data_IF_242803221008
#
_entry.id   IF_242803221008
#
_cell.length_a   1.000
_cell.length_b   1.000
_cell.length_c   1.000
_cell.angle_alpha   90.00
_cell.angle_beta   90.00
_cell.angle_gamma   90.00
#
_symmetry.space_group_name_H-M   'P 1'
#
loop_
_entity.id
_entity.type
_entity.pdbx_description
1 polymer ?
#
# COMPACT_ATOMS: atom_id res chain seq x y z
N UNK A 1 32.45 -2.39 -8.70
CA UNK A 1 33.71 -3.31 -8.75
C UNK A 1 32.95 -4.80 -8.29
N UNK A 2 32.05 -4.98 -7.81
CA UNK A 2 31.03 -6.06 -8.30
C UNK A 2 30.37 -6.69 -9.55
N UNK A 3 30.17 -5.62 -10.30
CA UNK A 3 29.97 -6.07 -11.91
C UNK A 3 30.78 -6.33 -12.91
N UNK A 4 32.41 -6.19 -12.31
CA UNK A 4 33.46 -6.84 -12.97
C UNK A 4 33.75 -8.11 -12.86
N UNK A 5 33.31 -8.41 -11.25
CA UNK A 5 33.90 -9.75 -10.36
C UNK A 5 33.42 -11.06 -11.19
N UNK A 6 31.58 -10.20 -11.49
CA UNK A 6 30.89 -11.21 -12.06
C UNK A 6 30.68 -11.32 -13.37
N UNK A 7 31.48 -10.47 -14.39
CA UNK A 7 31.76 -10.44 -15.58
C UNK A 7 33.02 -11.46 -15.86
N UNK A 8 33.43 -11.59 -15.11
CA UNK A 8 35.14 -11.90 -15.18
C UNK A 8 35.35 -13.24 -14.80
N UNK A 9 34.72 -13.60 -13.75
CA UNK A 9 34.66 -15.01 -12.48
C UNK A 9 33.25 -15.55 -12.63
N UNK A 10 32.45 -15.06 -12.83
CA UNK A 10 30.79 -15.60 -12.23
C UNK A 10 30.65 -15.40 -10.90
N UNK A 11 29.47 -15.36 -10.75
CA UNK A 11 28.57 -15.48 -9.34
C UNK A 11 28.98 -16.77 -8.16
N UNK A 12 29.67 -17.79 -8.58
CA UNK A 12 30.00 -19.21 -8.31
C UNK A 12 31.80 -19.11 -7.44
N UNK A 13 32.23 -17.65 -8.36
CA UNK A 13 33.74 -17.60 -7.91
C UNK A 13 34.05 -17.57 -6.29
N UNK A 14 35.32 -18.32 -6.21
CA UNK A 14 36.25 -17.94 -5.10
C UNK A 14 36.27 -16.23 -5.12
N UNK A 15 36.57 -15.21 -6.12
CA UNK A 15 36.70 -14.23 -5.99
C UNK A 15 35.20 -13.15 -5.21
N UNK A 16 34.03 -13.88 -5.86
CA UNK A 16 32.33 -13.35 -5.16
C UNK A 16 31.93 -13.79 -3.88
N UNK A 17 33.02 -15.37 -3.63
CA UNK A 17 32.72 -15.55 -2.23
C UNK A 17 33.43 -14.32 -1.30
N UNK A 18 34.99 -14.38 -1.72
CA UNK A 18 35.87 -13.54 -1.00
C UNK A 18 35.17 -11.86 -0.91
N UNK A 19 34.50 -11.31 -1.85
CA UNK A 19 33.94 -10.04 -1.77
C UNK A 19 32.67 -10.35 -0.96
N UNK A 20 31.63 -10.98 -1.32
CA UNK A 20 31.11 -11.11 -0.04
C UNK A 20 31.26 -10.91 1.28
N UNK A 21 31.90 -11.64 1.78
CA UNK A 21 32.69 -12.03 3.13
C UNK A 21 33.50 -10.29 3.45
N UNK A 22 33.84 -9.90 2.54
CA UNK A 22 34.61 -8.68 3.12
C UNK A 22 33.15 -7.30 2.86
N UNK A 23 31.99 -7.83 2.25
CA UNK A 23 31.08 -6.43 2.29
C UNK A 23 29.57 -6.95 2.84
N UNK A 24 29.30 -8.31 3.34
CA UNK A 24 28.41 -8.60 4.04
C UNK A 24 27.43 -9.30 2.97
N UNK A 25 26.82 -10.40 3.25
CA UNK A 25 26.12 -10.80 2.50
C UNK A 25 24.46 -9.41 2.01
N UNK A 26 23.83 -9.12 3.11
CA UNK A 26 23.13 -7.94 2.67
C UNK A 26 23.22 -6.53 1.83
N UNK A 27 24.89 -6.54 1.97
CA UNK A 27 25.32 -5.45 0.99
C UNK A 27 25.57 -5.70 -0.35
N UNK A 28 26.21 -6.89 -0.34
CA UNK A 28 26.10 -7.56 -1.89
C UNK A 28 24.58 -7.96 -2.70
N UNK A 29 23.77 -8.14 -1.62
CA UNK A 29 22.75 -8.77 -1.97
C UNK A 29 21.81 -6.99 -2.81
N UNK A 30 22.19 -5.91 -2.11
CA UNK A 30 21.69 -4.48 -2.35
C UNK A 30 22.67 -4.68 -3.91
N UNK A 31 23.69 -4.71 -4.26
CA UNK A 31 24.68 -4.41 -5.10
C UNK A 31 23.91 -4.72 -6.24
N UNK A 32 23.67 -6.10 -5.66
CA UNK A 32 22.96 -7.15 -6.96
C UNK A 32 21.74 -6.90 -7.39
N UNK A 33 20.84 -6.15 -6.44
CA UNK A 33 19.48 -5.58 -7.19
C UNK A 33 20.17 -4.33 -7.59
N UNK A 34 20.79 -3.04 -7.59
CA UNK A 34 21.18 -1.60 -8.22
C UNK A 34 21.89 -2.59 -9.75
N UNK A 35 22.93 -3.61 -9.64
CA UNK A 35 23.16 -4.23 -11.29
C UNK A 35 21.96 -4.55 -11.76
N UNK A 36 20.64 -5.27 -11.47
CA UNK A 36 19.44 -5.65 -12.41
C UNK A 36 18.75 -4.53 -12.48
N UNK A 37 18.90 -3.56 -11.98
CA UNK A 37 18.04 -2.66 -11.81
C UNK A 37 18.24 -1.51 -13.11
N UNK A 38 19.58 -1.32 -13.44
CA UNK A 38 20.48 -0.69 -14.31
C UNK A 38 20.45 -0.87 -15.73
N UNK A 39 19.81 -0.28 -16.70
CA UNK A 39 20.00 -0.42 -17.66
C UNK A 39 21.11 -0.23 -18.82
N UNK A 40 21.79 0.33 -18.28
CA UNK A 40 23.34 1.35 -19.22
C UNK A 40 24.75 0.26 -18.80
N UNK A 41 24.81 -0.40 -20.30
CA UNK A 41 25.81 -1.55 -20.27
C UNK A 41 25.91 -2.93 -19.56
N UNK A 42 24.88 -3.15 -19.02
CA UNK A 42 24.69 -4.45 -18.43
C UNK A 42 24.40 -5.69 -18.96
N UNK A 43 25.16 -6.58 -19.86
CA UNK A 43 25.34 -7.48 -20.42
C UNK A 43 24.12 -8.28 -19.93
N UNK A 44 23.03 -9.27 -20.45
CA UNK A 44 22.32 -10.10 -20.00
C UNK A 44 23.32 -11.05 -19.45
N UNK A 45 24.54 -11.65 -19.23
CA UNK A 45 24.97 -12.51 -19.01
C UNK A 45 25.43 -11.74 -17.22
N UNK A 46 25.99 -10.33 -17.27
CA UNK A 46 26.11 -9.93 -15.84
C UNK A 46 24.39 -10.13 -15.29
N UNK A 47 23.41 -9.94 -15.83
CA UNK A 47 22.20 -9.37 -15.13
C UNK A 47 21.92 -10.77 -14.96
N UNK A 48 22.36 -11.97 -15.12
CA UNK A 48 22.08 -13.22 -15.23
C UNK A 48 22.80 -13.49 -13.81
N UNK A 49 24.33 -13.64 -13.85
CA UNK A 49 25.08 -13.59 -12.67
C UNK A 49 24.41 -13.42 -11.82
N UNK A 50 24.67 -11.81 -11.76
CA UNK A 50 23.62 -11.27 -10.45
C UNK A 50 22.47 -11.48 -10.12
N UNK A 51 21.48 -12.05 -10.74
CA UNK A 51 20.44 -12.71 -9.98
C UNK A 51 20.69 -14.24 -9.51
N UNK A 52 21.74 -15.34 -9.69
CA UNK A 52 22.01 -15.89 -9.86
C UNK A 52 22.67 -15.97 -8.19
N UNK A 53 23.93 -15.16 -8.14
CA UNK A 53 24.25 -14.39 -6.77
C UNK A 53 23.17 -13.78 -5.73
N UNK A 54 22.30 -13.52 -5.92
CA UNK A 54 20.90 -12.55 -5.17
C UNK A 54 20.41 -13.76 -4.57
N UNK A 55 19.98 -14.96 -5.41
CA UNK A 55 19.15 -16.06 -5.32
C UNK A 55 20.00 -16.79 -4.17
N UNK A 56 21.76 -17.03 -4.28
CA UNK A 56 22.45 -18.00 -3.42
C UNK A 56 21.78 -17.12 -1.85
N UNK A 57 21.60 -16.09 -1.76
CA UNK A 57 21.67 -15.77 -0.74
C UNK A 57 20.40 -15.62 0.24
N UNK A 58 19.51 -16.43 -0.03
CA UNK A 58 18.35 -17.54 0.60
C UNK A 58 18.31 -18.57 1.16
N UNK A 59 19.32 -19.37 0.42
CA UNK A 59 19.92 -20.55 1.23
C UNK A 59 20.92 -20.61 1.85
N UNK A 60 21.58 -19.41 2.70
CA UNK A 60 22.34 -19.83 3.79
C UNK A 60 21.94 -19.64 5.35
N UNK A 61 20.08 -19.61 5.62
CA UNK A 61 19.94 -20.14 6.16
C UNK A 61 20.17 -21.28 7.26
N UNK A 62 20.41 -22.62 6.08
CA UNK A 62 20.73 -23.96 6.59
C UNK A 62 22.35 -23.77 6.90
N UNK A 63 23.22 -22.79 6.51
CA UNK A 63 24.68 -23.10 6.73
C UNK A 63 25.01 -22.33 7.76
N UNK A 64 24.68 -21.32 8.52
CA UNK A 64 25.07 -20.54 9.46
C UNK A 64 24.61 -21.22 11.37
N UNK A 65 23.66 -22.06 11.27
CA UNK A 65 23.86 -22.74 12.33
C UNK A 65 25.11 -23.33 13.10
N UNK A 66 26.13 -23.59 12.81
CA UNK A 66 27.38 -23.59 13.20
C UNK A 66 28.35 -22.39 13.26
N UNK A 67 28.08 -21.29 13.17
CA UNK A 67 28.95 -19.82 13.86
C UNK A 67 28.23 -19.36 14.48
N UNK A 68 28.16 -19.49 15.55
CA UNK A 68 27.98 -18.37 16.48
C UNK A 68 29.18 -17.85 17.34
N UNK A 69 29.94 -16.57 16.76
CA UNK A 69 30.46 -15.30 18.03
C UNK A 69 29.59 -14.75 18.79
N UNK A 70 29.95 -14.83 19.90
CA UNK A 70 29.03 -13.74 20.61
C UNK A 70 29.82 -12.90 20.62
N UNK A 71 29.29 -11.58 19.96
CA UNK A 71 29.76 -10.18 19.92
C UNK A 71 29.08 -9.35 21.74
N UNK A 72 29.63 -8.95 22.10
CA UNK A 72 29.32 -8.28 23.45
C UNK A 72 29.00 -7.29 23.05
N UNK A 73 27.47 -6.48 23.39
CA UNK A 73 27.05 -4.99 23.88
C UNK A 73 27.45 -4.56 24.71
N UNK A 74 28.42 -3.36 24.32
CA UNK A 74 28.61 -2.26 25.61
C UNK A 74 27.60 -1.52 25.17
N UNK A 75 27.19 -1.19 26.59
CA UNK A 75 25.74 -0.44 27.35
C UNK A 75 25.78 1.67 26.19
N UNK A 76 24.50 1.26 25.71
CA UNK A 76 24.22 2.49 25.04
C UNK A 76 22.62 2.47 26.13
N UNK A 77 22.39 3.30 27.07
CA UNK A 77 21.34 3.70 27.37
C UNK A 77 20.31 4.62 27.17
N UNK A 78 18.84 4.77 27.26
CA UNK A 78 18.13 5.81 27.11
C UNK A 78 17.31 6.04 26.04
N UNK A 79 16.58 5.28 25.45
CA UNK A 79 15.45 6.24 24.84
C UNK A 79 14.29 5.72 25.16
N UNK A 80 13.39 6.34 25.58
CA UNK A 80 11.97 5.96 25.63
C UNK A 80 11.30 6.45 24.39
N UNK A 81 10.46 5.28 23.86
CA UNK A 81 9.63 5.33 23.09
C UNK A 81 8.07 4.99 23.43
N UNK A 82 7.29 5.55 23.32
CA UNK A 82 5.71 5.14 23.66
C UNK A 82 5.32 4.31 22.13
N UNK A 83 4.33 3.40 22.27
CA UNK A 83 3.91 2.56 21.42
C UNK A 83 4.22 1.85 20.39
N UNK A 84 4.31 0.40 20.73
CA UNK A 84 4.47 -0.66 19.75
C UNK A 84 3.36 -1.19 19.19
N UNK A 85 3.28 -0.60 18.01
CA UNK A 85 2.34 -1.43 16.93
C UNK A 85 3.34 -2.27 16.16
N UNK A 86 2.56 -3.85 16.21
CA UNK A 86 3.09 -4.96 15.89
C UNK A 86 2.66 -5.06 14.36
N UNK A 87 4.21 -4.99 13.60
CA UNK A 87 3.50 -4.69 11.71
C UNK A 87 3.05 -5.99 11.23
N UNK A 88 2.55 -7.08 12.05
CA UNK A 88 1.68 -8.67 11.69
C UNK A 88 0.08 -8.08 10.90
N UNK A 89 -0.36 -6.99 11.37
CA UNK A 89 -1.82 -6.86 11.13
C UNK A 89 -2.09 -5.84 9.99
N UNK A 90 -0.76 -6.36 9.28
CA UNK A 90 -1.72 -5.05 7.44
C UNK A 90 -2.70 -5.29 7.44
N UNK A 91 -4.21 -5.70 7.54
CA UNK A 91 -5.28 -5.94 7.20
C UNK A 91 -5.53 -4.90 6.41
N UNK A 92 -5.05 -3.79 5.35
CA UNK A 92 -5.49 -2.97 4.30
C UNK A 92 -7.13 -3.55 3.94
N UNK A 93 -7.81 -2.76 4.45
CA UNK A 93 -9.46 -2.63 4.18
C UNK A 93 -9.80 -1.67 3.05
N UNK A 94 -9.21 -1.59 1.90
CA UNK A 94 -9.28 -0.77 1.35
C UNK A 94 -10.94 -0.36 0.96
N UNK A 95 -11.35 1.20 1.91
CA UNK A 95 -12.69 1.42 1.82
C UNK A 95 -12.03 2.64 -0.16
N UNK A 96 -13.46 2.67 -0.34
CA UNK A 96 -13.65 4.04 -1.57
C UNK A 96 -13.08 4.86 -1.02
N UNK A 97 -12.81 6.15 -1.60
CA UNK A 97 -12.99 7.44 -1.63
C UNK A 97 -14.07 7.84 -1.50
N UNK A 98 -14.79 8.07 -1.48
CA UNK A 98 -16.29 8.67 -1.65
C UNK A 98 -17.04 8.59 -0.34
N UNK A 99 -16.85 7.98 0.78
CA UNK A 99 -17.68 7.61 1.81
C UNK A 99 -17.19 9.18 2.77
N UNK A 100 -16.05 10.06 3.04
CA UNK A 100 -15.48 10.41 3.92
C UNK A 100 -16.32 11.65 4.37
N UNK A 101 -17.60 12.32 4.25
CA UNK A 101 -19.09 13.28 4.47
C UNK A 101 -20.36 13.00 4.70
N UNK A 102 -19.73 12.78 6.44
CA UNK A 102 -20.95 13.67 7.33
C UNK A 102 -20.57 13.12 8.90
N UNK A 103 -20.77 13.66 10.25
CA UNK A 103 -20.74 13.25 11.23
C UNK A 103 -21.27 12.04 12.05
N UNK A 104 -20.75 11.14 12.96
CA UNK A 104 -21.82 10.23 12.95
C UNK A 104 -22.34 10.43 14.98
N UNK A 105 -23.30 10.90 15.17
CA UNK A 105 -23.89 10.57 16.20
C UNK A 105 -24.19 9.46 17.02
N UNK A 106 -23.51 9.24 17.78
CA UNK A 106 -23.69 7.64 18.91
C UNK A 106 -25.02 7.38 18.97
N UNK A 107 -25.73 6.39 18.69
CA UNK A 107 -26.89 5.61 19.13
C UNK A 107 -26.59 4.52 19.66
N UNK A 108 -26.53 4.45 21.16
CA UNK A 108 -26.19 3.20 21.91
C UNK A 108 -27.52 2.33 21.50
N UNK A 109 -27.33 0.86 20.87
CA UNK A 109 -28.56 -0.18 21.65
C UNK A 109 -28.49 -0.95 22.34
N UNK A 110 -28.89 -1.31 23.27
CA UNK A 110 -29.01 -2.53 24.46
C UNK A 110 -29.78 -3.00 23.43
N UNK A 111 -29.64 -4.63 23.46
CA UNK A 111 -30.49 -6.04 23.33
C UNK A 111 -30.34 -6.84 24.32
N UNK A 112 -31.03 -7.65 25.16
CA UNK A 112 -31.71 -8.28 26.09
C UNK A 112 -31.64 -9.43 26.30
N UNK A 113 -31.53 -10.11 27.60
CA UNK A 113 -31.20 -11.57 27.63
C UNK A 113 -32.41 -12.72 27.27
N UNK A 114 -32.11 -13.83 27.46
CA UNK A 114 -33.36 -14.92 27.18
C UNK A 114 -32.12 -16.16 27.82
N UNK A 115 -32.61 -16.59 29.20
CA UNK A 115 -31.76 -17.35 30.53
C UNK A 115 -32.62 -19.03 29.41
N UNK A 116 -31.51 -20.08 29.31
CA UNK A 116 -31.52 -21.10 30.47
C UNK A 116 -30.57 -22.15 30.64
N UNK A 117 -30.53 -23.16 31.12
CA UNK A 117 -29.80 -22.96 32.32
C UNK A 117 -28.58 -24.23 32.28
N UNK A 118 -27.44 -24.40 33.22
CA UNK A 118 -26.77 -24.48 34.32
C UNK A 118 -26.62 -26.12 34.23
N UNK A 119 -25.14 -27.02 34.04
CA UNK A 119 -25.54 -28.17 34.65
C UNK A 119 -23.36 -28.08 34.96
N UNK A 120 -23.20 -27.90 36.51
CA UNK A 120 -22.31 -28.04 37.16
C UNK A 120 -21.20 -28.99 37.17
N UNK A 121 -20.03 -28.79 37.47
CA UNK A 121 -18.85 -30.71 37.93
C UNK A 121 -17.95 -30.82 37.10
N UNK A 122 -16.89 -31.13 36.47
CA UNK A 122 -15.78 -30.53 37.80
C UNK A 122 -14.02 -30.63 37.69
N UNK A 123 -13.83 -29.28 38.33
CA UNK A 123 -12.60 -29.04 38.41
C UNK A 123 -11.45 -30.41 38.65
N UNK A 124 -10.20 -29.88 37.90
CA UNK A 124 -9.00 -30.26 37.93
C UNK A 124 -7.96 -30.18 37.00
N UNK A 125 -6.86 -29.54 37.56
CA UNK A 125 -5.45 -29.08 37.35
C UNK A 125 -5.38 -28.71 36.15
N UNK A 126 -4.72 -27.72 36.09
CA UNK A 126 -3.29 -27.73 35.59
C UNK A 126 -3.31 -25.49 35.56
N UNK A 127 -2.91 -24.94 36.69
CA UNK A 127 -2.63 -23.52 35.89
C UNK A 127 -0.91 -24.00 36.85
N UNK A 128 -0.39 -23.97 34.92
CA UNK A 128 1.18 -23.66 34.83
C UNK A 128 1.87 -23.46 33.26
N UNK A 129 1.20 -22.96 32.57
CA UNK A 129 2.45 -22.81 31.30
C UNK A 129 1.15 -22.12 29.99
N UNK A 130 0.51 -20.90 30.20
CA UNK A 130 0.40 -19.98 29.03
C UNK A 130 0.79 -18.84 29.05
N UNK A 131 2.19 -18.79 29.23
CA UNK A 131 2.46 -16.70 29.35
C UNK A 131 4.57 -16.82 28.94
N UNK A 132 4.52 -17.83 28.15
CA UNK A 132 5.66 -17.42 27.05
C UNK A 132 5.51 -17.77 26.07
N UNK A 133 4.50 -17.44 25.11
CA UNK A 133 5.12 -17.41 23.52
C UNK A 133 5.56 -16.27 23.26
N UNK A 134 7.43 -16.50 23.93
CA UNK A 134 8.36 -16.50 22.76
C UNK A 134 8.02 -16.03 21.52
N UNK A 135 7.58 -15.24 20.44
CA UNK A 135 7.45 -15.02 19.71
C UNK A 135 9.09 -15.14 19.20
N UNK A 136 9.52 -16.05 18.53
CA UNK A 136 10.83 -16.77 18.31
C UNK A 136 10.87 -15.69 16.74
N UNK A 137 11.35 -14.66 16.61
CA UNK A 137 11.57 -13.53 15.44
C UNK A 137 12.24 -14.82 14.86
N UNK A 138 11.98 -15.16 13.64
CA UNK A 138 12.80 -16.27 13.08
C UNK A 138 13.66 -15.07 12.39
N UNK A 139 15.04 -16.05 11.99
CA UNK A 139 16.12 -14.50 11.75
C UNK A 139 15.25 -14.64 10.00
N UNK A 140 14.97 -13.26 9.56
CA UNK A 140 14.57 -13.66 7.68
C UNK A 140 15.86 -13.81 7.31
N UNK A 141 15.90 -14.35 5.69
CA UNK A 141 17.03 -14.14 5.04
C UNK A 141 18.19 -12.96 4.51
N UNK A 142 19.11 -13.26 4.27
CA UNK A 142 20.14 -11.98 3.36
C UNK A 142 19.59 -11.28 2.25
N UNK A 143 18.27 -12.14 1.31
CA UNK A 143 17.70 -11.84 0.40
C UNK A 143 16.42 -10.81 1.03
N UNK A 144 15.53 -11.36 1.90
CA UNK A 144 14.69 -10.59 2.62
C UNK A 144 15.33 -9.04 2.69
N UNK A 145 16.32 -9.19 3.51
CA UNK A 145 17.25 -7.62 4.27
C UNK A 145 17.30 -6.91 3.02
N UNK A 146 18.22 -7.46 2.56
CA UNK A 146 18.55 -6.94 0.57
C UNK A 146 17.94 -5.94 0.34
N UNK A 147 16.37 -6.69 -0.25
CA UNK A 147 15.08 -5.57 -0.52
C UNK A 147 14.69 -5.03 0.16
N UNK A 148 14.69 -5.07 1.61
CA UNK A 148 14.03 -4.04 2.75
C UNK A 148 15.15 -2.98 2.32
N UNK A 149 16.87 -3.32 2.93
CA UNK A 149 17.52 -2.14 2.66
C UNK A 149 18.10 -1.16 0.86
N UNK A 150 17.41 -1.99 0.34
CA UNK A 150 17.22 -1.15 -0.90
C UNK A 150 16.68 -0.14 -0.81
N UNK A 151 14.97 -0.67 -0.32
CA UNK A 151 13.84 -0.10 -0.19
C UNK A 151 14.31 1.08 0.70
N UNK A 152 14.75 1.15 1.89
CA UNK A 152 15.04 1.90 2.87
C UNK A 152 15.89 3.24 2.30
N UNK A 153 17.02 2.39 0.86
CA UNK A 153 17.77 3.50 0.92
C UNK A 153 17.17 4.42 -0.25
N UNK A 154 16.05 4.06 -1.33
CA UNK A 154 15.83 4.91 -1.92
C UNK A 154 15.02 5.95 -1.41
N UNK A 155 13.98 5.25 -0.13
CA UNK A 155 12.68 6.27 0.49
C UNK A 155 13.43 7.16 1.55
N UNK A 156 14.62 6.74 1.77
CA UNK A 156 15.03 6.99 3.24
C UNK A 156 15.12 8.61 3.61
N UNK A 157 15.71 9.31 2.39
CA UNK A 157 15.39 10.53 2.58
C UNK A 157 14.00 11.29 2.70
N UNK A 158 12.97 10.64 1.98
CA UNK A 158 11.28 11.29 1.92
C UNK A 158 10.59 10.23 3.03
N UNK A 159 10.69 9.48 3.59
CA UNK A 159 10.13 8.36 4.40
C UNK A 159 9.37 9.19 5.46
N UNK A 160 10.00 9.87 6.59
CA UNK A 160 9.47 10.55 7.83
C UNK A 160 9.42 11.91 7.41
N UNK A 161 9.42 12.46 6.20
CA UNK A 161 8.97 14.12 6.47
C UNK A 161 7.76 14.26 5.68
N UNK A 162 6.90 15.02 6.21
CA UNK A 162 5.99 15.84 5.50
C UNK A 162 6.13 15.87 4.06
N UNK A 163 5.14 15.69 3.26
CA UNK A 163 5.03 15.96 1.78
C UNK A 163 4.14 17.45 1.50
N UNK A 164 3.30 18.35 2.61
CA UNK A 164 2.93 19.58 2.60
C UNK A 164 3.53 20.30 3.73
N UNK A 165 3.60 22.02 3.44
CA UNK A 165 3.01 22.06 4.98
C UNK A 165 2.45 23.48 4.36
N UNK A 166 2.02 24.92 4.92
CA UNK A 166 1.46 25.67 5.51
C UNK A 166 2.40 26.95 5.41
N UNK A 167 2.02 27.93 4.60
CA UNK A 167 2.53 28.88 4.84
C UNK A 167 1.87 30.03 5.26
N UNK A 168 2.46 31.39 5.70
CA UNK A 168 2.10 32.05 6.42
C UNK A 168 0.37 32.60 5.95
N UNK A 169 0.27 32.37 4.74
CA UNK A 169 -0.96 33.00 4.09
C UNK A 169 -1.66 32.12 4.09
N UNK A 170 -1.93 30.72 4.79
CA UNK A 170 -2.52 29.64 5.07
C UNK A 170 -2.43 29.06 3.79
N UNK A 171 -2.10 29.07 2.90
CA UNK A 171 -1.86 28.40 1.71
C UNK A 171 -0.62 26.61 1.57
N UNK A 172 -1.88 25.55 1.83
CA UNK A 172 -0.81 24.80 1.55
C UNK A 172 -0.09 24.16 0.19
N UNK A 173 1.09 24.07 0.53
CA UNK A 173 2.14 23.77 -0.35
C UNK A 173 2.65 22.81 -0.51
N UNK A 174 3.11 21.95 -1.69
CA UNK A 174 3.99 20.75 -1.55
C UNK A 174 5.45 20.99 -1.01
N UNK A 175 5.97 20.42 -0.23
CA UNK A 175 7.49 20.72 -0.10
C UNK A 175 8.72 20.20 -1.47
N UNK A 176 7.58 19.33 -2.26
CA UNK A 176 8.43 18.75 -3.38
C UNK A 176 8.06 18.77 -4.63
N UNK A 177 9.08 19.23 -5.61
CA UNK A 177 8.56 19.35 -6.95
C UNK A 177 8.23 18.58 -7.64
N UNK A 178 7.64 18.55 -8.98
CA UNK A 178 7.51 17.46 -9.97
C UNK A 178 8.97 16.65 -10.25
N UNK A 179 10.18 17.41 -10.78
CA UNK A 179 11.14 16.89 -11.36
C UNK A 179 11.74 15.94 -9.96
N UNK A 180 11.57 16.04 -8.44
CA UNK A 180 12.02 15.75 -7.37
C UNK A 180 10.79 14.21 -7.55
N UNK A 181 9.90 14.27 -7.60
CA UNK A 181 8.91 13.26 -7.41
C UNK A 181 9.30 12.63 -8.69
N UNK A 182 9.68 12.98 -9.52
CA UNK A 182 10.26 12.22 -11.21
C UNK A 182 11.22 10.99 -10.65
N UNK A 183 12.22 11.94 -10.37
CA UNK A 183 13.59 11.09 -9.70
C UNK A 183 13.25 9.80 -8.95
N UNK A 184 12.69 10.26 -7.87
CA UNK A 184 12.62 9.45 -7.03
C UNK A 184 11.71 8.27 -7.30
N UNK A 185 10.57 8.03 -8.43
CA UNK A 185 9.58 7.31 -8.62
C UNK A 185 10.49 6.47 -10.41
N UNK A 186 11.59 7.27 -10.55
CA UNK A 186 12.56 6.52 -11.37
C UNK A 186 13.30 5.63 -10.72
N UNK A 187 13.43 5.98 -9.04
CA UNK A 187 14.25 4.89 -8.34
C UNK A 187 13.64 3.58 -8.56
N UNK A 188 12.31 4.09 -7.57
CA UNK A 188 11.20 2.49 -7.21
C UNK A 188 10.31 1.90 -8.28
N UNK A 189 9.77 2.58 -9.52
CA UNK A 189 9.75 2.17 -10.72
C UNK A 189 10.49 0.75 -11.62
N UNK A 190 11.60 1.20 -11.59
CA UNK A 190 12.25 -0.11 -11.94
C UNK A 190 12.78 -1.23 -10.83
N UNK A 191 12.73 -0.82 -9.54
CA UNK A 191 12.94 -1.56 -8.54
C UNK A 191 11.73 -2.75 -8.40
N UNK A 192 10.78 -1.98 -8.21
CA UNK A 192 9.37 -2.72 -8.71
C UNK A 192 9.30 -3.51 -9.92
N UNK A 193 9.49 -3.23 -10.72
CA UNK A 193 9.70 -3.75 -12.31
C UNK A 193 10.50 -5.43 -12.21
N UNK A 194 11.65 -5.07 -11.39
CA UNK A 194 12.88 -6.05 -11.32
C UNK A 194 12.14 -7.26 -10.58
N UNK A 195 11.64 -6.71 -9.74
CA UNK A 195 11.01 -7.82 -8.43
C UNK A 195 10.22 -8.64 -9.23
N UNK A 196 9.53 -7.82 -9.91
CA UNK A 196 7.88 -9.03 -11.02
C UNK A 196 8.89 -9.61 -11.86
N UNK A 197 9.37 -8.65 -12.87
CA UNK A 197 10.07 -9.74 -13.94
C UNK A 197 10.95 -10.65 -13.51
N UNK A 198 11.58 -10.97 -12.70
CA UNK A 198 12.33 -12.04 -12.29
C UNK A 198 11.60 -12.74 -10.98
N UNK A 199 10.48 -12.60 -10.60
CA UNK A 199 9.71 -13.50 -9.65
C UNK A 199 10.82 -13.04 -8.18
N UNK A 200 11.36 -11.84 -7.78
CA UNK A 200 12.54 -12.02 -6.69
C UNK A 200 11.28 -12.26 -5.67
N UNK A 201 10.29 -12.33 -5.30
CA UNK A 201 9.12 -12.54 -4.47
C UNK A 201 7.95 -13.01 -4.83
N UNK A 202 8.42 -15.01 -4.72
CA UNK A 202 7.58 -15.57 -5.27
C UNK A 202 6.28 -16.02 -5.27
N UNK A 203 5.65 -16.71 -6.19
CA UNK A 203 3.69 -16.23 -5.68
C UNK A 203 2.95 -17.02 -5.06
N UNK A 204 1.46 -16.52 -4.29
CA UNK A 204 0.96 -16.70 -3.70
C UNK A 204 0.85 -18.26 -3.93
N UNK A 205 -0.10 -18.45 -5.33
CA UNK A 205 -0.73 -20.18 -5.35
C UNK A 205 0.33 -21.18 -5.51
N UNK A 206 1.90 -20.71 -5.03
CA UNK A 206 2.32 -22.07 -5.25
C UNK A 206 2.51 -23.15 -4.33
N UNK A 207 1.85 -22.92 -3.40
CA UNK A 207 2.40 -23.70 -1.50
C UNK A 207 0.59 -24.00 -0.88
N UNK A 208 -0.21 -23.30 -1.69
CA UNK A 208 -1.45 -24.48 -0.39
C UNK A 208 -1.35 -25.94 -0.73
N UNK A 209 -0.56 -26.57 -0.87
CA UNK A 209 -0.38 -28.27 -0.50
C UNK A 209 -0.22 -28.35 1.06
N UNK A 210 -1.69 -29.09 1.84
CA UNK A 210 -1.72 -29.25 2.94
C UNK A 210 -0.62 -30.72 3.17
N UNK A 211 0.46 -30.77 3.29
CA UNK A 211 1.38 -32.04 3.32
C UNK A 211 0.66 -32.76 4.58
N UNK A 212 -0.29 -33.74 4.63
CA UNK A 212 -0.32 -34.80 5.95
C UNK A 212 0.68 -35.35 5.69
N UNK A 213 1.78 -34.80 7.17
CA UNK A 213 3.18 -35.48 7.63
C UNK A 213 3.28 -35.11 8.65
N UNK A 214 3.34 -36.22 9.64
CA UNK A 214 3.28 -35.88 10.96
C UNK A 214 4.89 -36.01 10.99
N UNK A 215 5.43 -34.91 11.61
CA UNK A 215 7.06 -34.70 11.52
C UNK A 215 7.55 -33.61 12.18
N UNK A 216 8.62 -33.26 13.31
CA UNK A 216 8.60 -32.58 13.97
C UNK A 216 9.49 -31.52 13.53
N UNK A 217 9.28 -30.15 12.42
CA UNK A 217 10.16 -29.68 11.58
C UNK A 217 9.00 -28.41 11.57
N UNK A 218 8.18 -28.30 12.67
CA UNK A 218 7.35 -26.85 12.70
C UNK A 218 8.00 -25.66 12.72
N UNK A 219 8.71 -25.47 13.37
CA UNK A 219 9.86 -24.13 13.38
C UNK A 219 10.59 -23.77 12.00
N UNK A 220 10.88 -24.50 11.30
CA UNK A 220 11.63 -24.28 9.90
C UNK A 220 10.51 -23.57 9.21
N UNK A 221 9.30 -25.01 8.98
CA UNK A 221 8.39 -24.30 8.39
C UNK A 221 7.73 -22.54 8.12
N UNK A 222 7.48 -22.55 10.19
CA UNK A 222 7.07 -21.83 10.58
C UNK A 222 8.35 -20.40 10.17
N UNK A 223 9.46 -20.69 10.36
CA UNK A 223 10.03 -19.56 9.81
C UNK A 223 10.01 -18.81 8.04
N UNK A 224 9.71 -19.77 7.46
CA UNK A 224 9.25 -19.64 6.13
C UNK A 224 8.49 -19.29 5.62
N UNK A 225 7.05 -19.49 6.40
CA UNK A 225 5.74 -18.84 5.99
C UNK A 225 5.84 -17.47 6.59
N UNK A 226 6.75 -16.90 7.83
CA UNK A 226 6.85 -15.57 8.39
C UNK A 226 7.65 -15.24 7.12
N UNK A 227 8.99 -15.14 7.22
CA UNK A 227 9.59 -14.49 5.97
C UNK A 227 8.59 -14.00 4.46
N UNK A 228 8.29 -15.23 4.18
CA UNK A 228 7.25 -15.40 3.00
C UNK A 228 6.19 -14.30 3.08
N UNK A 229 5.20 -13.98 4.57
CA UNK A 229 4.47 -13.35 4.55
C UNK A 229 5.20 -11.66 4.69
N UNK A 230 6.00 -11.39 5.12
CA UNK A 230 6.42 -10.08 5.25
C UNK A 230 7.47 -9.78 3.93
N UNK A 231 7.69 -10.69 2.81
CA UNK A 231 7.88 -10.43 1.44
C UNK A 231 6.77 -10.09 0.68
N UNK A 232 5.62 -11.08 0.74
CA UNK A 232 4.05 -10.51 0.69
C UNK A 232 3.82 -8.89 1.03
N UNK A 233 3.94 -8.81 2.04
CA UNK A 233 3.57 -7.34 2.67
C UNK A 233 4.91 -6.67 2.22
N UNK A 234 5.49 -6.26 1.47
CA UNK A 234 6.71 -5.32 1.45
C UNK A 234 6.32 -5.18 -0.51
N UNK A 235 5.74 -6.65 -0.80
CA UNK A 235 5.81 -5.83 -2.50
C UNK A 235 4.04 -5.50 -2.36
N UNK A 236 2.96 -5.28 -1.31
CA UNK A 236 2.28 -4.61 -0.96
C UNK A 236 2.81 -2.88 -0.98
N UNK A 237 3.28 -2.94 0.15
CA UNK A 237 4.39 -1.91 0.51
C UNK A 237 4.62 -1.13 -0.47
N UNK A 238 5.58 -1.97 -1.56
CA UNK A 238 6.58 -1.09 -2.69
C UNK A 238 5.88 -0.27 -3.55
N UNK A 239 4.60 -1.56 -3.77
CA UNK A 239 3.52 -0.78 -5.03
C UNK A 239 2.68 0.50 -4.24
N UNK A 240 2.23 0.63 -3.11
CA UNK A 240 1.27 1.47 -2.16
C UNK A 240 2.45 2.78 -2.08
N UNK A 241 3.79 2.37 -2.70
CA UNK A 241 4.70 4.18 -2.06
C UNK A 241 4.94 4.24 -3.66
N UNK A 242 4.39 3.58 -4.57
CA UNK A 242 4.65 4.27 -5.69
C UNK A 242 3.34 4.72 -5.85
N UNK A 243 2.71 4.27 -5.85
CA UNK A 243 0.99 5.00 -6.47
C UNK A 243 0.84 6.04 -5.78
N UNK A 244 0.96 6.06 -4.27
CA UNK A 244 1.26 7.26 -3.19
C UNK A 244 2.18 8.74 -3.91
N UNK A 245 3.19 7.99 -4.41
CA UNK A 245 4.03 9.72 -5.14
C UNK A 245 3.36 9.81 -6.51
N UNK A 246 2.99 8.63 -7.43
CA UNK A 246 2.45 9.12 -8.57
C UNK A 246 1.34 9.92 -8.34
N UNK A 247 0.31 9.53 -7.34
CA UNK A 247 -1.07 10.29 -6.90
C UNK A 247 -0.11 11.72 -6.65
N UNK A 248 0.81 11.84 -5.65
CA UNK A 248 1.12 13.07 -5.24
C UNK A 248 1.62 14.40 -6.40
N UNK A 249 2.73 13.30 -7.44
CA UNK A 249 3.30 13.97 -8.52
C UNK A 249 2.18 14.94 -9.12
N UNK A 250 0.69 13.76 -10.01
CA UNK A 250 -0.05 14.58 -10.52
C UNK A 250 -0.96 15.60 -9.73
N UNK A 251 -1.15 15.45 -8.52
CA UNK A 251 -1.52 17.12 -7.76
C UNK A 251 -0.46 17.95 -8.27
N UNK A 252 0.36 17.76 -8.42
CA UNK A 252 1.75 19.08 -8.38
C UNK A 252 1.30 19.27 -9.45
N UNK A 253 1.09 18.26 -10.40
CA UNK A 253 1.19 19.24 -11.58
C UNK A 253 -0.31 19.37 -11.98
N UNK A 254 -1.37 19.40 -11.24
CA UNK A 254 -2.83 19.63 -11.46
C UNK A 254 -2.78 21.25 -10.32
N UNK A 255 -1.91 21.85 -10.13
CA UNK A 255 -1.54 22.91 -8.92
C UNK A 255 -2.10 22.49 -7.59
N UNK A 256 -1.80 21.70 -7.07
CA UNK A 256 -1.82 20.98 -5.46
C UNK A 256 -2.41 22.23 -5.19
N UNK A 257 -1.96 23.26 -4.98
CA UNK A 257 -2.41 24.46 -4.17
C UNK A 257 -3.94 24.84 -3.63
N UNK A 258 -4.03 25.32 -4.80
CA UNK A 258 -5.61 25.23 -5.30
C UNK A 258 -6.63 23.97 -4.98
N UNK A 259 -6.26 22.63 -5.65
CA UNK A 259 -6.81 21.62 -5.35
C UNK A 259 -6.82 21.76 -3.27
N UNK A 260 -6.03 21.83 -2.37
CA UNK A 260 -5.75 21.86 -1.08
C UNK A 260 -6.87 22.61 -0.41
N UNK A 261 -7.44 23.65 -1.30
CA UNK A 261 -8.31 24.60 -0.76
C UNK A 261 -10.06 24.05 -0.94
N UNK A 262 -9.75 23.17 -1.65
CA UNK A 262 -11.05 22.31 -1.43
C UNK A 262 -10.82 21.57 -0.44
N UNK A 263 -9.97 21.00 0.28
CA UNK A 263 -10.09 20.13 1.26
C UNK A 263 -10.74 20.75 2.45
N UNK A 264 -11.74 19.90 3.54
CA UNK A 264 -12.20 20.24 4.86
C UNK A 264 -10.61 20.52 5.76
N UNK A 265 -11.21 21.73 6.71
CA UNK A 265 -10.18 22.24 7.73
C UNK A 265 -9.36 21.20 8.19
N UNK A 266 -10.32 19.91 8.68
CA UNK A 266 -9.88 18.70 9.43
C UNK A 266 -8.73 18.08 8.76
N UNK A 267 -8.94 17.71 7.46
CA UNK A 267 -8.29 17.03 6.43
C UNK A 267 -6.89 18.00 6.13
N UNK A 268 -6.81 19.45 5.96
CA UNK A 268 -5.46 19.94 5.81
C UNK A 268 -4.61 20.02 7.36
N UNK A 269 -5.35 20.24 8.22
CA UNK A 269 -4.74 19.70 9.72
C UNK A 269 -3.74 18.78 9.87
N UNK A 270 -4.61 17.18 9.37
CA UNK A 270 -4.13 15.81 9.53
C UNK A 270 -3.08 15.59 8.28
N UNK A 271 -3.57 16.16 6.69
CA UNK A 271 -2.08 16.26 5.85
C UNK A 271 -0.84 17.35 6.47
N UNK A 272 -1.07 18.10 6.78
CA UNK A 272 0.27 19.26 7.33
C UNK A 272 0.93 18.19 8.95
N UNK A 273 -0.09 17.59 9.78
CA UNK A 273 0.96 16.73 10.98
C UNK A 273 0.78 15.23 10.28
N UNK A 274 0.92 15.12 9.03
CA UNK A 274 1.34 13.60 8.77
C UNK A 274 2.68 13.38 7.73
N UNK A 275 3.31 12.47 7.63
CA UNK A 275 4.66 12.40 7.24
C UNK A 275 4.06 11.63 6.00
N UNK A 276 5.30 11.08 4.97
CA UNK A 276 5.28 9.86 3.96
C UNK A 276 4.95 8.67 4.44
N UNK A 277 5.81 8.21 4.81
CA UNK A 277 5.25 7.19 5.59
C UNK A 277 3.63 6.88 6.35
N UNK A 278 3.61 7.71 7.12
CA UNK A 278 2.11 7.80 7.69
C UNK A 278 0.88 7.88 6.47
N UNK A 279 0.98 8.55 5.61
CA UNK A 279 0.63 8.48 4.60
C UNK A 279 0.34 7.29 3.55
N UNK A 280 1.50 6.50 3.31
CA UNK A 280 1.40 4.96 3.18
C UNK A 280 0.85 4.40 3.62
N UNK A 281 1.05 3.89 5.04
CA UNK A 281 0.76 2.91 5.35
C UNK A 281 -0.87 2.88 6.33
N UNK A 282 -1.50 4.25 6.30
CA UNK A 282 -2.94 4.54 7.23
C UNK A 282 -3.49 5.79 6.45
N UNK A 283 -2.86 6.70 5.28
CA UNK A 283 -3.31 7.84 4.80
C UNK A 283 -4.19 7.51 3.42
N UNK A 284 -4.73 6.22 3.50
CA UNK A 284 -5.94 5.99 2.58
C UNK A 284 -7.10 7.03 1.99
N UNK A 285 -7.60 7.45 3.58
CA UNK A 285 -8.70 8.37 3.64
C UNK A 285 -8.20 9.44 2.75
N UNK A 286 -7.06 9.84 3.26
CA UNK A 286 -6.00 11.29 2.83
C UNK A 286 -6.42 11.16 1.19
N UNK A 287 -5.46 10.41 0.35
CA UNK A 287 -5.50 9.95 -0.97
C UNK A 287 -6.98 10.10 -1.73
N UNK A 288 -8.22 9.67 -1.09
CA UNK A 288 -9.19 9.85 -1.58
C UNK A 288 -9.73 11.20 -1.64
N UNK A 289 -9.74 11.68 -0.44
CA UNK A 289 -10.13 13.30 -0.03
C UNK A 289 -9.59 13.74 -1.17
N UNK A 290 -8.32 14.00 -1.33
CA UNK A 290 -7.40 14.89 -2.57
C UNK A 290 -7.83 14.11 -3.94
N UNK A 291 -8.17 12.99 -3.99
CA UNK A 291 -8.63 12.42 -5.58
C UNK A 291 -10.20 13.16 -5.71
N UNK A 292 -11.19 12.88 -4.35
CA UNK A 292 -12.15 13.75 -5.20
C UNK A 292 -11.81 15.24 -5.11
N UNK A 293 -11.20 15.70 -4.26
CA UNK A 293 -11.19 17.49 -5.27
C UNK A 293 -10.11 17.48 -5.88
N UNK A 294 -9.41 17.13 -6.61
CA UNK A 294 -9.04 17.17 -7.70
C UNK A 294 -9.59 16.96 -8.50
N UNK A 295 -10.75 15.53 -8.87
CA UNK A 295 -11.61 15.53 -10.00
C UNK A 295 -12.83 16.76 -9.72
N UNK A 296 -13.23 16.98 -8.41
CA UNK A 296 -14.55 18.32 -8.13
C UNK A 296 -13.34 19.21 -8.85
N UNK A 297 -12.29 19.67 -8.53
CA UNK A 297 -11.68 20.93 -9.68
C UNK A 297 -12.07 21.09 -10.74
N UNK A 298 -11.81 20.09 -11.71
CA UNK A 298 -12.46 19.83 -13.01
C UNK A 298 -13.64 19.50 -13.21
N UNK A 299 -14.87 19.32 -12.41
CA UNK A 299 -16.01 19.36 -12.51
C UNK A 299 -16.51 19.86 -13.39
N UNK A 300 -17.20 19.10 -14.80
CA UNK A 300 -17.63 20.16 -15.76
C UNK A 300 -16.69 20.21 -17.09
N UNK A 301 -15.82 19.74 -16.97
CA UNK A 301 -14.66 20.04 -18.24
C UNK A 301 -14.92 18.41 -18.62
N UNK A 302 -15.70 17.76 -19.11
CA UNK A 302 -15.94 16.14 -19.75
C UNK A 302 -14.85 16.01 -20.08
N UNK A 303 -14.02 16.63 -21.31
CA UNK A 303 -12.09 15.94 -21.50
C UNK A 303 -11.43 15.30 -20.63
N UNK A 304 -10.81 16.78 -19.70
CA UNK A 304 -10.20 17.06 -18.80
C UNK A 304 -10.23 15.91 -17.85
N UNK A 305 -11.67 15.67 -17.18
CA UNK A 305 -12.13 14.38 -16.28
C UNK A 305 -11.87 13.30 -16.62
N UNK A 306 -11.73 13.06 -18.01
CA UNK A 306 -11.70 11.71 -18.32
C UNK A 306 -10.48 11.34 -18.59
N UNK A 307 -9.54 12.64 -18.85
CA UNK A 307 -8.23 12.10 -18.99
C UNK A 307 -7.45 11.76 -17.53
N UNK A 308 -8.09 12.44 -16.81
CA UNK A 308 -7.55 12.17 -15.38
C UNK A 308 -8.03 10.76 -14.80
N UNK A 309 -8.95 10.53 -14.92
CA UNK A 309 -9.74 9.45 -14.34
C UNK A 309 -8.39 7.64 -14.98
N UNK A 310 -8.84 8.03 -16.16
CA UNK A 310 -7.67 7.22 -17.17
C UNK A 310 -6.26 7.37 -16.11
N UNK A 311 -5.31 8.60 -16.00
CA UNK A 311 -4.22 8.57 -16.00
C UNK A 311 -4.21 8.11 -14.12
N UNK A 312 -5.39 8.26 -12.93
CA UNK A 312 -5.22 7.27 -12.12
C UNK A 312 -5.64 6.42 -11.72
N UNK A 313 -6.41 5.34 -12.80
CA UNK A 313 -6.34 4.56 -12.75
C UNK A 313 -5.18 3.81 -13.06
N UNK A 314 -4.35 4.13 -14.37
CA UNK A 314 -3.22 3.36 -15.04
C UNK A 314 -2.05 3.75 -13.49
N UNK A 315 -1.75 4.53 -13.13
CA UNK A 315 -0.84 4.88 -12.32
C UNK A 315 -1.06 4.77 -10.52
N UNK A 316 -2.59 4.90 -10.51
CA UNK A 316 -3.24 4.52 -8.80
C UNK A 316 -3.98 3.52 -8.57
N UNK A 317 -4.05 2.24 -8.93
CA UNK A 317 -5.18 1.54 -9.37
C UNK A 317 -5.37 1.00 -8.09
N UNK A 318 -5.08 0.99 -6.46
CA UNK A 318 -5.35 0.51 -5.55
C UNK A 318 -6.06 1.56 -4.60
N UNK A 319 -5.80 2.92 -5.03
CA UNK A 319 -6.11 4.21 -4.73
C UNK A 319 -7.37 4.96 -5.37
N UNK A 320 -7.42 3.94 -6.41
CA UNK A 320 -8.77 5.02 -7.65
C UNK A 320 -8.89 3.87 -8.73
N UNK A 321 -10.33 2.90 -8.38
CA UNK A 321 -10.97 2.03 -8.86
C UNK A 321 -11.52 2.00 -10.05
N UNK A 322 -11.65 0.83 -11.06
CA UNK A 322 -12.84 1.34 -12.08
C UNK A 322 -14.16 1.84 -11.56
N UNK A 323 -14.86 1.35 -10.12
CA UNK A 323 -15.85 1.42 -9.86
C UNK A 323 -16.31 2.99 -9.15
N UNK A 324 -14.98 3.71 -8.98
CA UNK A 324 -14.32 5.18 -8.53
C UNK A 324 -14.65 6.32 -9.67
N UNK A 325 -13.97 5.51 -10.70
CA UNK A 325 -14.34 6.06 -12.30
C UNK A 325 -15.74 6.56 -12.88
N UNK A 326 -16.06 4.99 -12.75
CA UNK A 326 -17.80 4.96 -12.76
C UNK A 326 -18.54 5.99 -12.09
N UNK A 327 -18.29 5.77 -10.97
CA UNK A 327 -19.14 7.11 -10.01
C UNK A 327 -18.95 8.71 -10.32
N UNK A 328 -17.42 8.82 -10.33
CA UNK A 328 -17.19 10.44 -11.29
C UNK A 328 -17.76 10.52 -12.50
N UNK A 329 -18.24 9.79 -13.54
CA UNK A 329 -18.75 9.31 -14.59
C UNK A 329 -20.51 9.74 -14.45
N UNK A 330 -20.90 8.97 -13.77
CA UNK A 330 -22.42 9.34 -13.36
C UNK A 330 -22.48 10.75 -12.42
N UNK A 331 -21.26 11.00 -11.68
CA UNK A 331 -21.75 12.31 -11.34
C UNK A 331 -21.90 13.75 -12.07
N UNK A 332 -20.93 13.72 -12.97
CA UNK A 332 -20.93 14.40 -13.98
C UNK A 332 -21.99 14.52 -15.29
N UNK A 333 -22.71 12.99 -15.30
CA UNK A 333 -23.65 12.84 -16.55
C UNK A 333 -25.08 13.55 -15.12
N UNK A 334 -24.74 13.52 -13.74
CA UNK A 334 -26.04 13.95 -13.04
C UNK A 334 -25.69 15.56 -13.16
N UNK A 335 -24.68 16.41 -13.19
CA UNK A 335 -24.20 17.31 -13.02
C UNK A 335 -24.98 18.32 -14.82
N UNK A 336 -24.41 17.32 -15.54
CA UNK A 336 -24.98 17.94 -17.16
C UNK A 336 -26.64 17.96 -17.01
N UNK A 337 -27.21 16.89 -16.29
CA UNK A 337 -28.53 16.51 -16.34
C UNK A 337 -29.10 18.04 -15.29
N UNK A 338 -28.53 18.42 -14.47
CA UNK A 338 -29.03 19.17 -14.01
C UNK A 338 -28.97 20.80 -14.80
N UNK A 339 -28.25 20.81 -15.33
CA UNK A 339 -28.26 22.11 -16.38
C UNK A 339 -29.46 21.95 -17.51
N UNK A 340 -29.65 20.81 -17.37
CA UNK A 340 -31.02 20.41 -18.60
C UNK A 340 -32.25 20.76 -18.53
N UNK A 341 -33.36 21.28 -19.14
CA UNK A 341 -34.79 21.48 -18.96
C UNK A 341 -35.54 19.88 -18.88
N UNK A 342 -36.77 19.79 -18.31
CA UNK A 342 -37.12 18.30 -18.12
C UNK A 342 -37.94 18.06 -19.36
N UNK A 343 -36.73 17.00 -19.84
CA UNK A 343 -36.95 16.33 -21.72
C UNK A 343 -36.52 14.74 -21.63
N UNK A 344 -37.05 14.31 -22.60
CA UNK A 344 -36.64 12.46 -22.85
C UNK A 344 -35.44 12.72 -22.99
N UNK A 345 -34.40 13.43 -23.41
CA UNK A 345 -33.08 13.38 -23.49
C UNK A 345 -32.47 13.52 -21.65
N UNK A 346 -32.68 14.09 -20.91
CA UNK A 346 -32.46 14.30 -19.65
C UNK A 346 -32.99 13.01 -18.67
N UNK A 347 -33.76 11.71 -19.24
CA UNK A 347 -34.93 10.90 -18.74
C UNK A 347 -33.43 9.83 -19.35
N UNK A 348 -33.37 9.48 -20.49
CA UNK A 348 -32.36 8.70 -21.15
C UNK A 348 -30.98 8.80 -19.99
N UNK A 349 -30.05 10.07 -19.47
CA UNK A 349 -28.64 10.56 -19.32
C UNK A 349 -28.67 10.32 -17.93
N UNK A 350 -30.05 10.14 -17.37
CA UNK A 350 -30.12 9.83 -15.96
C UNK A 350 -30.26 8.13 -15.62
N UNK A 351 -31.30 7.88 -16.38
CA UNK A 351 -30.88 6.03 -16.39
C UNK A 351 -29.51 5.59 -16.25
N UNK A 352 -28.82 6.31 -17.71
CA UNK A 352 -27.75 5.70 -17.87
C UNK A 352 -26.25 5.81 -16.58
N UNK A 353 -26.71 7.09 -16.11
CA UNK A 353 -25.93 7.34 -14.76
C UNK A 353 -26.44 6.65 -13.71
N UNK A 354 -27.66 6.50 -13.50
CA UNK A 354 -28.23 5.71 -12.46
C UNK A 354 -27.40 3.89 -12.66
N UNK A 355 -27.40 3.24 -13.94
CA UNK A 355 -26.83 2.56 -14.29
C UNK A 355 -25.34 2.29 -13.99
N UNK A 356 -24.55 3.32 -14.33
CA UNK A 356 -23.15 3.12 -13.78
C UNK A 356 -23.01 2.81 -12.61
N UNK A 357 -23.66 3.81 -11.87
CA UNK A 357 -24.03 4.04 -10.17
C UNK A 357 -24.33 2.30 -9.70
N UNK A 358 -25.44 1.75 -9.93
CA UNK A 358 -25.70 -0.12 -10.14
C UNK A 358 -24.52 -0.85 -10.49
N UNK A 359 -23.50 -0.44 -11.50
CA UNK A 359 -22.08 -1.75 -11.50
C UNK A 359 -21.37 -1.49 -10.36
N UNK A 360 -21.60 0.01 -9.53
CA UNK A 360 -20.24 -0.05 -8.53
C UNK A 360 -20.84 -0.44 -6.58
N UNK A 361 -21.99 -1.38 -6.86
CA UNK A 361 -23.01 -1.83 -6.01
C UNK A 361 -22.54 -2.28 -4.74
N UNK A 362 -20.99 -3.10 -4.67
CA UNK A 362 -20.38 -3.35 -3.37
C UNK A 362 -19.48 -2.68 -2.67
N UNK A 363 -19.49 -1.78 -3.49
CA UNK A 363 -19.02 -0.24 -2.10
C UNK A 363 -20.10 0.89 -2.49
N UNK A 364 -21.52 0.94 -2.06
CA UNK A 364 -22.16 2.48 -2.10
C UNK A 364 -22.68 2.46 -0.63
N UNK A 365 -22.65 4.27 -0.48
CA UNK A 365 -23.44 4.55 1.32
C UNK A 365 -24.89 5.01 0.09
N UNK A 366 -25.96 4.06 0.09
CA UNK A 366 -26.81 4.75 -0.39
C UNK A 366 -27.55 5.63 0.34
N UNK A 367 -27.57 5.84 1.06
CA UNK A 367 -28.10 7.96 1.65
C UNK A 367 -27.75 8.85 1.48
N UNK A 368 -26.22 8.81 0.95
CA UNK A 368 -25.63 10.25 -0.03
C UNK A 368 -25.82 10.20 -1.50
N UNK A 369 -26.27 9.04 -1.72
CA UNK A 369 -26.49 9.24 -3.63
C UNK A 369 -28.24 9.69 -3.45
N UNK A 370 -29.22 9.23 -2.49
CA UNK A 370 -30.58 9.26 -2.24
C UNK A 370 -30.51 11.25 -1.75
N UNK A 371 -29.71 11.60 -1.38
CA UNK A 371 -29.29 13.25 -1.06
C UNK A 371 -29.31 13.70 -2.34
N UNK A 372 -28.13 13.28 -2.94
CA UNK A 372 -27.68 14.24 -4.61
C UNK A 372 -29.10 14.20 -5.01
N UNK A 373 -29.70 13.21 -5.30
CA UNK A 373 -31.27 12.54 -6.66
C UNK A 373 -31.73 13.52 -5.27
N UNK A 374 -32.43 13.88 -4.19
CA UNK A 374 -33.28 14.71 -3.28
C UNK A 374 -32.86 16.30 -3.99
N UNK A 375 -31.65 16.22 -3.91
CA UNK A 375 -31.97 18.08 -4.02
C UNK A 375 -31.93 18.61 -5.57
N UNK A 376 -32.03 17.29 -6.42
CA UNK A 376 -32.39 17.45 -7.73
C UNK A 376 -33.95 16.76 -7.90
N UNK A 377 -34.92 17.70 -6.75
CA UNK A 377 -35.93 17.76 -6.60
C UNK A 377 -37.09 16.99 -7.87
N UNK A 378 -37.86 16.40 -6.70
CA UNK A 378 -38.83 15.47 -7.17
C UNK A 378 -38.74 14.12 -8.27
N UNK A 379 -37.64 12.93 -7.23
CA UNK A 379 -38.12 11.47 -8.01
C UNK A 379 -38.20 10.19 -6.37
N UNK A 380 -38.34 10.66 -5.23
CA UNK A 380 -38.48 9.80 -4.60
C UNK A 380 -39.72 8.69 -4.58
N UNK A 381 -40.45 8.62 -5.75
CA UNK A 381 -41.40 7.38 -6.44
C UNK A 381 -40.63 6.63 -6.90
N UNK A 382 -39.84 6.59 -7.42
CA UNK A 382 -39.22 5.53 -8.33
C UNK A 382 -38.54 4.49 -7.70
N UNK A 383 -37.80 4.80 -6.61
CA UNK A 383 -36.57 4.27 -6.02
C UNK A 383 -37.44 3.25 -4.53
N UNK A 384 -38.37 3.71 -4.37
CA UNK A 384 -39.29 2.90 -3.03
C UNK A 384 -40.24 1.53 -4.25
N UNK A 385 -40.45 2.31 -5.55
CA UNK A 385 -40.76 1.37 -6.01
C UNK A 385 -40.24 -0.39 -6.97
N UNK A 386 -38.94 0.05 -6.68
CA UNK A 386 -37.74 -1.10 -7.48
C UNK A 386 -36.87 -2.04 -6.79
N UNK A 387 -37.25 -1.62 -5.59
CA UNK A 387 -36.50 -2.53 -4.58
C UNK A 387 -37.69 -3.30 -3.07
N UNK A 388 -38.61 -3.43 -3.64
CA UNK A 388 -39.71 -4.73 -3.81
C UNK A 388 -39.78 -5.71 -4.99
#
# INVERSE_FOLDING_TARGET
MLRNILLQFGSDSSHASYFTQLHGLVNVGDMALTILRTECGASSAVKDSALRLFFMLSNEKVRNRHSVFPFRAGNLSQWSSPVSESLSDLSLQIRSPLFSSTPQQQKRFHSARDSFPEMQQILSSDETSLSSEIQTYASMSCRHDALFLHFSRIVGNLWSKPLCQLLPDNKLVSIYGVDELEWLLNQLTPFKRIIEDYKLIGNIQEYVQPLNGDTPNSHIEVASHSERRSLLSFRQLLSLTVEVLMLWKILCEHQFHVIATLLSTQNRSSLTATNFCNIVLSGQQLCADLITCLVRHYLGDNATTTVLCNELRDCCPSLFSVDDANTTKATEMIEEVRRLPPCSARTEILAEAVKLLKMGIQKINLPVICQLLYEGKNWFILLLFYFY
#
